data_IF_355360059625
#
_entry.id   IF_355360059625
#
_cell.length_a   1.000
_cell.length_b   1.000
_cell.length_c   1.000
_cell.angle_alpha   90.00
_cell.angle_beta   90.00
_cell.angle_gamma   90.00
#
_symmetry.space_group_name_H-M   'P 1'
#
loop_
_entity.id
_entity.type
_entity.pdbx_description
1 polymer ?
#
# COMPACT_ATOMS: atom_id res chain seq x y z
N UNK A 1 59.76 -14.00 -32.04
CA UNK A 1 58.29 -13.40 -32.87
C UNK A 1 57.10 -13.35 -31.83
N UNK A 2 57.26 -11.79 -31.78
CA UNK A 2 55.68 -11.95 -30.87
C UNK A 2 54.29 -10.70 -31.78
N UNK A 3 53.57 -11.72 -31.88
CA UNK A 3 52.11 -11.19 -33.15
C UNK A 3 51.19 -10.16 -31.87
N UNK A 4 50.84 -9.30 -32.92
CA UNK A 4 50.38 -8.11 -32.89
C UNK A 4 48.85 -8.22 -33.68
N UNK A 5 47.77 -8.13 -32.33
CA UNK A 5 46.01 -8.42 -33.00
C UNK A 5 45.30 -7.91 -31.67
N UNK A 6 44.64 -6.91 -32.13
CA UNK A 6 43.20 -7.01 -30.91
C UNK A 6 42.85 -5.22 -30.63
N UNK A 7 43.36 -4.52 -30.75
CA UNK A 7 43.12 -3.15 -29.88
C UNK A 7 41.84 -2.46 -30.33
N UNK A 8 41.42 -2.74 -31.67
CA UNK A 8 39.82 -2.11 -31.88
C UNK A 8 38.47 -2.98 -32.03
N UNK A 9 38.68 -3.86 -30.94
CA UNK A 9 37.43 -4.70 -30.04
C UNK A 9 36.80 -4.06 -28.84
N UNK A 10 37.87 -3.42 -28.13
CA UNK A 10 37.34 -2.84 -26.59
C UNK A 10 36.49 -1.62 -26.91
N UNK A 11 36.63 -0.74 -28.12
CA UNK A 11 36.04 0.66 -28.64
C UNK A 11 34.21 0.08 -28.88
N UNK A 12 34.38 -1.00 -29.25
CA UNK A 12 32.53 -1.01 -29.80
C UNK A 12 31.70 -1.83 -28.27
N UNK A 13 32.59 -2.01 -27.08
CA UNK A 13 31.92 -2.63 -26.21
C UNK A 13 31.43 -1.34 -25.26
N UNK A 14 31.75 0.18 -25.12
CA UNK A 14 31.05 0.98 -24.66
C UNK A 14 29.76 1.90 -24.89
N UNK A 15 28.98 0.88 -25.74
CA UNK A 15 27.70 2.02 -26.36
C UNK A 15 26.88 0.72 -26.39
N UNK A 16 26.78 -0.06 -24.98
CA UNK A 16 26.21 -1.15 -25.19
C UNK A 16 25.35 -1.31 -23.53
N UNK A 17 25.37 -0.06 -22.82
CA UNK A 17 24.08 -0.06 -21.41
C UNK A 17 23.77 1.59 -21.63
N UNK A 18 22.37 1.89 -22.93
CA UNK A 18 21.69 3.11 -22.07
C UNK A 18 21.05 3.07 -20.73
N UNK A 19 22.01 3.77 -20.27
CA UNK A 19 20.79 3.69 -18.56
C UNK A 19 19.35 4.16 -18.93
N UNK A 20 18.67 3.13 -18.70
CA UNK A 20 17.01 3.49 -19.02
C UNK A 20 16.95 4.36 -18.10
N UNK A 21 16.81 5.50 -18.82
CA UNK A 21 16.05 6.89 -17.90
C UNK A 21 14.80 6.51 -17.54
N UNK A 22 14.84 6.28 -16.21
CA UNK A 22 14.36 5.73 -15.30
C UNK A 22 12.56 6.46 -15.39
N UNK A 23 11.88 6.19 -16.27
CA UNK A 23 10.51 6.56 -16.33
C UNK A 23 10.20 6.77 -14.65
N UNK A 24 9.81 8.08 -14.44
CA UNK A 24 9.23 8.37 -12.75
C UNK A 24 8.25 7.22 -13.08
N UNK A 25 8.53 6.04 -11.54
CA UNK A 25 7.51 5.13 -11.70
C UNK A 25 6.27 5.92 -11.10
N UNK A 26 5.31 5.82 -11.86
CA UNK A 26 3.81 6.32 -11.59
C UNK A 26 3.46 6.58 -10.18
N UNK A 27 3.75 5.28 -9.24
CA UNK A 27 3.85 5.12 -8.55
C UNK A 27 4.19 6.28 -7.31
N UNK A 28 5.45 6.19 -7.70
CA UNK A 28 6.53 7.65 -6.84
C UNK A 28 6.01 8.54 -7.08
N UNK A 29 5.91 9.18 -8.18
CA UNK A 29 5.01 10.28 -8.68
C UNK A 29 3.61 10.96 -7.95
N UNK A 30 2.96 9.78 -8.10
CA UNK A 30 1.69 9.87 -7.07
C UNK A 30 1.84 9.93 -6.11
N UNK A 31 2.26 8.84 -5.46
CA UNK A 31 2.57 8.75 -3.61
C UNK A 31 3.19 9.83 -3.20
N UNK A 32 4.44 10.53 -3.86
CA UNK A 32 5.07 11.71 -3.28
C UNK A 32 4.10 12.79 -2.99
N UNK A 33 2.85 12.76 -3.70
CA UNK A 33 1.88 14.01 -3.35
C UNK A 33 1.51 13.83 -2.43
N UNK A 34 1.20 12.63 -2.07
CA UNK A 34 -0.07 12.42 -0.95
C UNK A 34 0.73 12.66 0.41
N UNK A 35 -0.63 12.78 1.65
CA UNK A 35 -0.27 13.16 3.07
C UNK A 35 0.64 12.07 3.82
N UNK A 36 0.07 10.83 3.13
CA UNK A 36 1.15 9.36 4.09
C UNK A 36 1.66 8.73 2.95
N UNK A 37 2.78 9.36 1.94
CA UNK A 37 3.54 8.31 1.32
C UNK A 37 3.39 6.98 1.32
N UNK A 38 3.73 6.33 2.45
CA UNK A 38 4.14 5.13 2.97
C UNK A 38 2.94 4.39 3.03
N UNK A 39 1.96 4.36 3.28
CA UNK A 39 0.51 3.97 3.28
C UNK A 39 0.22 3.87 1.34
N UNK A 40 0.39 5.02 0.76
CA UNK A 40 -0.15 4.92 -0.73
C UNK A 40 1.18 3.93 -1.10
N UNK A 41 2.27 3.66 -1.06
CA UNK A 41 2.84 2.83 -1.75
C UNK A 41 2.88 1.00 -1.38
N UNK A 42 2.44 1.33 -0.01
CA UNK A 42 2.16 -0.37 0.31
C UNK A 42 1.14 -0.15 -0.27
N UNK A 43 -0.38 0.31 0.00
CA UNK A 43 -1.40 0.21 -0.46
C UNK A 43 -1.26 -0.42 -2.53
N UNK A 44 -0.76 0.18 -2.99
CA UNK A 44 -0.51 0.07 -4.40
C UNK A 44 0.74 -1.09 -4.75
N UNK A 45 1.53 -1.38 -3.80
CA UNK A 45 2.61 -2.84 -3.93
C UNK A 45 1.69 -3.84 -3.63
N UNK A 46 0.57 -3.49 -3.38
CA UNK A 46 -0.15 -4.91 -2.66
C UNK A 46 -1.38 -5.36 -3.72
N UNK A 47 -1.66 -4.27 -4.56
CA UNK A 47 -2.54 -4.40 -5.46
C UNK A 47 -1.54 -4.92 -7.19
N UNK A 48 -1.69 -6.44 -7.45
CA UNK A 48 -0.76 -6.53 -8.73
C UNK A 48 -1.36 -5.61 -10.02
N UNK A 49 -2.27 -4.93 -9.77
CA UNK A 49 -2.95 -4.28 -11.07
C UNK A 49 -2.20 -2.76 -11.47
N UNK A 50 -1.32 -2.58 -9.99
CA UNK A 50 -0.62 -1.35 -10.00
C UNK A 50 0.41 -1.37 -10.77
N UNK A 51 0.75 -2.37 -11.10
CA UNK A 51 2.11 -2.91 -12.15
C UNK A 51 1.57 -2.37 -13.61
N UNK A 52 2.21 -0.82 -14.17
CA UNK A 52 2.62 -0.90 -15.71
C UNK A 52 0.67 0.50 -15.90
N UNK A 53 -0.04 0.92 -14.68
CA UNK A 53 -0.76 1.52 -14.54
C UNK A 53 -0.37 2.91 -14.50
N UNK A 54 -1.08 3.52 -15.77
CA UNK A 54 -1.00 4.93 -15.14
C UNK A 54 -1.77 6.02 -13.77
N UNK A 55 -1.29 6.55 -13.67
CA UNK A 55 -1.42 7.44 -12.28
C UNK A 55 -3.04 7.58 -12.42
N UNK A 56 -3.64 7.76 -13.64
CA UNK A 56 -5.32 7.75 -13.54
C UNK A 56 -5.61 6.13 -13.07
N UNK A 57 -5.18 5.48 -13.51
CA UNK A 57 -5.74 3.85 -13.27
C UNK A 57 -5.07 3.82 -11.48
N UNK A 58 -4.06 3.62 -11.18
CA UNK A 58 -3.68 4.42 -9.83
C UNK A 58 -4.14 4.91 -8.95
N UNK A 59 -5.02 6.18 -9.10
CA UNK A 59 -6.17 7.12 -8.19
C UNK A 59 -7.22 6.28 -8.03
N UNK A 60 -7.81 5.24 -9.23
CA UNK A 60 -8.97 4.39 -8.91
C UNK A 60 -8.47 3.11 -8.47
N UNK A 61 -7.20 2.93 -8.66
CA UNK A 61 -6.91 1.33 -7.39
C UNK A 61 -6.85 1.97 -5.45
N UNK A 62 -6.52 3.28 -5.33
CA UNK A 62 -6.72 3.78 -4.02
C UNK A 62 -8.03 4.15 -4.07
N UNK A 63 -8.81 4.77 -4.85
CA UNK A 63 -10.75 4.99 -4.47
C UNK A 63 -11.28 3.87 -3.94
N UNK A 64 -11.09 2.93 -4.92
CA UNK A 64 -11.42 1.44 -4.68
C UNK A 64 -10.95 0.97 -3.12
N UNK A 65 -9.63 1.01 -3.17
CA UNK A 65 -9.08 0.92 -1.21
C UNK A 65 -9.71 1.14 -0.36
N UNK A 66 -10.14 2.40 -0.48
CA UNK A 66 -11.05 3.50 0.44
C UNK A 66 -12.70 3.03 0.85
N UNK A 67 -12.96 2.99 -0.85
CA UNK A 67 -14.21 2.56 -0.59
C UNK A 67 -14.28 0.94 0.11
N UNK A 68 -13.18 0.43 0.13
CA UNK A 68 -13.89 -1.05 0.47
C UNK A 68 -13.51 -1.23 1.94
N UNK A 69 -12.13 0.16 2.85
CA UNK A 69 -12.10 0.26 4.13
C UNK A 69 -13.45 1.14 4.62
N UNK A 70 -13.91 1.99 3.77
CA UNK A 70 -15.26 2.45 4.41
C UNK A 70 -16.53 1.38 4.00
N UNK A 71 -16.72 1.10 3.59
CA UNK A 71 -17.57 -0.27 3.89
C UNK A 71 -17.30 -1.80 4.69
N UNK A 72 -16.15 -1.59 5.47
CA UNK A 72 -15.45 -2.42 6.50
C UNK A 72 -15.94 -1.64 7.38
N UNK A 73 -15.51 -0.66 7.25
CA UNK A 73 -15.90 0.54 8.92
C UNK A 73 -17.40 1.20 9.32
N UNK A 74 -18.19 0.71 8.14
CA UNK A 74 -19.75 1.07 8.28
C UNK A 74 -20.37 -0.43 9.42
N UNK A 75 -19.69 -1.20 8.32
CA UNK A 75 -19.89 -2.75 9.44
C UNK A 75 -19.49 -2.41 10.57
N UNK A 76 -18.42 -2.09 11.21
CA UNK A 76 -17.75 -2.45 12.43
C UNK A 76 -18.72 -1.71 13.56
N UNK A 77 -18.92 0.20 12.53
CA UNK A 77 -19.63 1.11 13.55
C UNK A 77 -20.48 0.26 13.69
N UNK A 78 -21.68 -0.19 12.91
CA UNK A 78 -22.61 -0.86 13.76
C UNK A 78 -22.67 -1.71 14.75
N UNK A 79 -21.55 -2.63 14.66
CA UNK A 79 -21.30 -4.07 15.44
C UNK A 79 -20.97 -3.35 16.64
N UNK A 80 -20.27 -2.41 16.58
CA UNK A 80 -20.09 -1.06 17.76
C UNK A 80 -21.17 -0.34 18.58
N UNK A 81 -21.84 -0.07 17.87
CA UNK A 81 -23.38 0.44 18.39
C UNK A 81 -23.94 -0.68 19.21
N UNK A 82 -24.41 -1.87 18.52
CA UNK A 82 -24.59 -3.23 19.31
C UNK A 82 -24.46 -3.85 20.53
N UNK A 83 -23.09 -3.26 20.58
CA UNK A 83 -22.11 -3.65 21.47
C UNK A 83 -22.59 -2.63 22.43
N UNK A 84 -21.97 -1.76 22.62
CA UNK A 84 -22.96 -0.87 23.66
C UNK A 84 -24.19 -0.57 23.97
N UNK A 85 -25.06 -1.04 23.23
CA UNK A 85 -26.41 -1.27 23.77
C UNK A 85 -26.65 -2.39 24.59
N UNK A 86 -25.75 -3.80 24.09
CA UNK A 86 -25.91 -4.55 24.72
C UNK A 86 -25.38 -4.70 26.43
N UNK A 87 -24.10 -3.80 26.40
CA UNK A 87 -23.62 -3.19 27.98
C UNK A 87 -24.32 -2.64 28.64
N UNK A 88 -25.02 -1.93 27.96
CA UNK A 88 -26.26 -0.56 29.01
C UNK A 88 -27.25 -1.51 29.57
N UNK A 89 -27.65 -2.50 29.05
CA UNK A 89 -28.81 -3.24 29.22
C UNK A 89 -28.00 -4.41 30.30
N UNK A 90 -26.75 -4.81 30.58
CA UNK A 90 -26.03 -5.59 31.56
C UNK A 90 -26.28 -7.24 30.59
N UNK A 91 -26.28 -6.99 29.40
CA UNK A 91 -25.96 -8.52 28.38
C UNK A 91 -24.50 -8.36 28.40
N UNK A 92 -23.75 -8.77 29.49
CA UNK A 92 -22.73 -9.04 28.79
C UNK A 92 -21.79 -9.79 28.27
N UNK A 93 -22.52 -11.04 28.01
CA UNK A 93 -21.97 -12.27 26.68
C UNK A 93 -22.29 -11.77 25.24
N UNK A 94 -23.73 -10.92 25.28
CA UNK A 94 -23.88 -10.49 23.85
C UNK A 94 -22.94 -9.21 23.45
N UNK A 95 -22.63 -8.38 24.29
CA UNK A 95 -21.67 -7.24 24.06
C UNK A 95 -19.91 -8.00 24.05
N UNK A 96 -19.53 -9.23 25.03
CA UNK A 96 -18.42 -9.63 24.35
C UNK A 96 -18.13 -10.34 23.19
N UNK A 97 -19.56 -10.96 22.51
CA UNK A 97 -19.66 -11.48 21.16
C UNK A 97 -19.28 -10.24 20.00
N UNK A 98 -19.91 -9.26 20.32
CA UNK A 98 -20.22 -8.05 19.18
C UNK A 98 -18.65 -7.31 19.36
N UNK A 99 -17.89 -7.32 20.42
CA UNK A 99 -16.47 -7.02 20.35
C UNK A 99 -15.79 -7.71 19.52
N UNK A 100 -15.56 -9.16 19.91
CA UNK A 100 -14.68 -9.84 19.23
C UNK A 100 -14.93 -10.15 17.79
N UNK A 101 -16.67 -9.72 17.38
CA UNK A 101 -16.55 -9.94 15.81
C UNK A 101 -16.12 -8.77 15.24
N UNK A 102 -16.30 -7.36 15.91
CA UNK A 102 -15.76 -6.01 15.82
C UNK A 102 -14.15 -6.17 15.53
N UNK A 103 -13.46 -6.57 16.53
CA UNK A 103 -11.98 -6.91 16.35
C UNK A 103 -11.55 -7.48 15.06
N UNK A 104 -12.37 -8.64 14.72
CA UNK A 104 -12.25 -9.96 13.90
C UNK A 104 -11.98 -9.20 12.28
N UNK A 105 -13.38 -8.73 12.90
CA UNK A 105 -13.28 -7.69 11.69
C UNK A 105 -12.27 -6.58 10.62
N UNK A 106 -11.64 -6.38 12.10
CA UNK A 106 -10.41 -5.32 12.29
C UNK A 106 -9.23 -6.17 11.87
N UNK A 107 -9.10 -7.21 11.60
CA UNK A 107 -8.47 -8.27 10.86
C UNK A 107 -7.30 -7.38 10.49
N UNK A 108 -6.18 -7.41 12.28
CA UNK A 108 -4.95 -7.23 12.44
C UNK A 108 -4.81 -5.12 12.27
N UNK A 109 -4.84 -5.19 14.03
CA UNK A 109 -4.03 -3.41 13.21
C UNK A 109 -2.49 -4.04 13.12
N UNK A 110 -2.59 -3.83 11.50
CA UNK A 110 -1.04 -3.55 10.80
C UNK A 110 -0.65 -2.64 11.67
N UNK A 111 0.81 -2.94 12.19
CA UNK A 111 1.84 -2.33 12.89
C UNK A 111 2.59 -0.58 12.29
N UNK A 112 1.59 0.05 10.86
CA UNK A 112 1.99 0.73 10.24
C UNK A 112 1.62 2.50 10.81
N UNK A 113 1.02 2.60 11.79
CA UNK A 113 0.62 3.78 12.26
C UNK A 113 1.64 4.32 13.27
N UNK A 114 2.67 4.22 13.16
CA UNK A 114 3.84 5.06 14.18
C UNK A 114 4.24 5.79 13.12
N UNK A 115 3.54 7.22 13.14
CA UNK A 115 4.94 8.49 13.19
C UNK A 115 5.43 8.11 13.66
N UNK A 116 6.84 8.49 13.22
CA UNK A 116 7.82 8.95 13.48
C UNK A 116 8.59 10.04 14.44
N UNK A 117 8.55 9.18 15.58
CA UNK A 117 9.20 10.43 16.46
C UNK A 117 11.26 10.56 16.34
N UNK A 118 11.12 11.83 15.11
CA UNK A 118 12.02 12.25 15.14
C UNK A 118 12.24 13.61 16.06
N UNK A 119 12.27 13.45 17.08
CA UNK A 119 13.47 14.41 18.45
C UNK A 119 13.60 13.34 19.26
#
# INVERSE_FOLDING_TARGET
>A
MKNNMNTPVLLLLALGTIPALGCANDINQLCSKTPFPGVCLSTLQANPKSNGATIKQLGLIVVAKVENTVKVAEKKIETVVVSREAFIKGDYIFAELYMTDALNALGECEDGSRPGSHR
#
